data_IF_606993090930
#
_entry.id   IF_606993090930
#
_cell.length_a   1.000
_cell.length_b   1.000
_cell.length_c   1.000
_cell.angle_alpha   90.00
_cell.angle_beta   90.00
_cell.angle_gamma   90.00
#
_symmetry.space_group_name_H-M   'P 1'
#
loop_
_entity.id
_entity.type
_entity.pdbx_description
1 polymer ?
#
# COMPACT_ATOMS: atom_id res chain seq x y z
N UNK A 1 18.79 23.21 -31.06
CA UNK A 1 18.52 21.89 -30.49
C UNK A 1 16.59 22.08 -31.35
N UNK A 2 16.54 21.11 -32.41
CA UNK A 2 15.29 21.02 -32.58
C UNK A 2 14.00 19.66 -31.92
N UNK A 3 13.89 20.34 -30.83
CA UNK A 3 12.67 19.58 -30.72
C UNK A 3 11.02 19.70 -30.76
N UNK A 4 11.04 18.42 -31.47
CA UNK A 4 9.83 18.26 -32.52
C UNK A 4 8.40 18.15 -31.70
N UNK A 5 7.48 18.85 -32.07
CA UNK A 5 5.84 18.84 -31.34
C UNK A 5 4.96 19.09 -32.13
N UNK A 6 4.26 17.56 -32.03
CA UNK A 6 3.17 17.45 -32.37
C UNK A 6 1.93 18.19 -31.55
N UNK A 7 1.32 19.09 -32.55
CA UNK A 7 0.58 20.21 -31.75
C UNK A 7 -0.97 19.53 -31.67
N UNK A 8 -1.07 18.26 -32.55
CA UNK A 8 -2.18 17.04 -32.45
C UNK A 8 -2.56 16.57 -31.11
N UNK A 9 -1.64 16.24 -30.98
CA UNK A 9 -1.02 15.09 -29.05
C UNK A 9 -1.19 16.19 -28.44
N UNK A 10 -2.23 16.29 -27.65
CA UNK A 10 -2.35 16.70 -26.50
C UNK A 10 -1.48 15.33 -24.97
N UNK A 11 -1.50 16.22 -23.80
CA UNK A 11 -0.48 17.58 -23.41
C UNK A 11 0.61 18.11 -24.30
N UNK A 12 0.77 19.53 -24.76
CA UNK A 12 1.99 19.66 -25.35
C UNK A 12 3.16 19.77 -24.43
N UNK A 13 2.98 20.24 -23.23
CA UNK A 13 3.86 20.47 -21.94
C UNK A 13 4.78 18.85 -22.18
N UNK A 14 3.82 17.91 -21.95
CA UNK A 14 4.76 16.53 -21.64
C UNK A 14 6.14 15.92 -22.65
N UNK A 15 5.27 16.77 -23.95
CA UNK A 15 6.61 16.14 -25.22
C UNK A 15 7.39 16.82 -24.92
N UNK A 16 7.45 18.05 -24.36
CA UNK A 16 9.23 18.79 -24.35
C UNK A 16 9.26 18.76 -22.85
N UNK A 17 9.15 18.32 -21.96
CA UNK A 17 9.47 17.63 -20.77
C UNK A 17 10.06 16.35 -21.29
N UNK A 18 9.44 15.32 -21.61
CA UNK A 18 10.11 14.16 -21.99
C UNK A 18 11.31 14.36 -23.20
N UNK A 19 11.55 15.43 -23.74
CA UNK A 19 12.45 15.66 -24.79
C UNK A 19 13.86 16.15 -24.18
N UNK A 20 13.42 17.29 -23.27
CA UNK A 20 14.21 17.25 -22.27
C UNK A 20 15.14 16.53 -21.46
N UNK A 21 14.04 15.64 -20.72
CA UNK A 21 14.53 14.61 -19.57
C UNK A 21 15.44 13.57 -20.20
N UNK A 22 15.21 13.57 -21.87
CA UNK A 22 16.00 12.40 -22.19
C UNK A 22 17.33 12.74 -22.96
N UNK A 23 17.31 14.30 -23.08
CA UNK A 23 18.54 15.02 -23.37
C UNK A 23 19.37 14.96 -22.33
N UNK A 24 18.86 15.07 -21.21
CA UNK A 24 19.44 15.20 -19.81
C UNK A 24 20.05 14.00 -19.13
N UNK A 25 19.26 12.80 -19.16
CA UNK A 25 19.44 11.62 -19.15
C UNK A 25 20.63 10.78 -19.99
N UNK A 26 20.87 11.38 -21.44
CA UNK A 26 21.29 11.26 -22.25
C UNK A 26 23.03 11.58 -22.44
N UNK A 27 22.83 12.11 -21.54
CA UNK A 27 24.26 13.66 -20.96
C UNK A 27 23.85 14.61 -22.44
N UNK A 28 23.08 14.67 -23.06
CA UNK A 28 23.09 15.85 -24.12
C UNK A 28 22.93 16.92 -23.32
N UNK A 29 22.58 17.30 -21.78
CA UNK A 29 22.81 18.46 -20.87
C UNK A 29 23.31 18.25 -19.94
N UNK A 30 24.83 18.59 -19.76
CA UNK A 30 26.02 17.57 -18.75
C UNK A 30 25.24 18.81 -17.05
N UNK A 31 25.66 18.00 -16.23
CA UNK A 31 25.85 18.41 -14.92
C UNK A 31 26.04 19.58 -14.81
N UNK A 32 25.09 20.30 -14.13
CA UNK A 32 25.22 21.55 -13.91
C UNK A 32 25.64 22.67 -15.24
N UNK A 33 25.23 22.51 -16.47
CA UNK A 33 24.58 23.14 -17.57
C UNK A 33 23.39 23.81 -17.38
N UNK A 34 23.59 24.93 -18.13
CA UNK A 34 22.41 25.69 -18.27
C UNK A 34 21.35 25.40 -18.98
N UNK A 35 19.97 25.36 -18.93
CA UNK A 35 19.04 25.35 -20.07
C UNK A 35 18.82 26.70 -20.62
N UNK A 36 18.22 26.42 -21.92
CA UNK A 36 17.54 27.86 -22.77
C UNK A 36 16.79 28.65 -21.83
N UNK A 37 16.42 29.83 -22.18
CA UNK A 37 15.58 30.57 -20.76
C UNK A 37 14.05 30.09 -21.73
N UNK A 38 12.67 29.96 -20.67
CA UNK A 38 11.68 29.32 -21.04
C UNK A 38 11.19 30.61 -22.58
N UNK A 39 11.49 31.57 -22.68
CA UNK A 39 11.27 32.48 -23.82
C UNK A 39 11.85 31.96 -25.35
N UNK A 40 13.09 31.85 -24.92
CA UNK A 40 14.08 31.06 -26.21
C UNK A 40 13.21 29.58 -26.63
N UNK A 41 13.30 29.00 -25.34
CA UNK A 41 12.46 27.73 -26.12
C UNK A 41 11.47 27.74 -26.56
N UNK A 42 10.42 28.60 -25.93
CA UNK A 42 9.26 28.75 -26.44
C UNK A 42 9.31 29.34 -27.63
N UNK A 43 9.69 30.42 -27.98
CA UNK A 43 10.04 30.71 -29.31
C UNK A 43 10.48 29.91 -30.65
N UNK A 44 11.39 28.96 -30.17
CA UNK A 44 12.30 27.83 -30.86
C UNK A 44 11.40 26.50 -31.11
N UNK A 45 10.42 26.39 -30.21
CA UNK A 45 9.54 25.36 -30.55
C UNK A 45 8.12 25.45 -31.32
N UNK A 46 8.11 27.14 -31.16
CA UNK A 46 6.24 28.24 -31.47
C UNK A 46 5.71 27.22 -30.85
N UNK A 47 5.41 27.02 -29.61
CA UNK A 47 4.66 27.35 -28.21
C UNK A 47 4.12 28.62 -27.30
N UNK A 48 3.77 28.77 -26.70
CA UNK A 48 3.43 29.67 -25.28
C UNK A 48 4.40 29.53 -24.23
N UNK A 49 5.21 30.34 -23.64
CA UNK A 49 5.66 30.19 -22.51
C UNK A 49 5.13 30.09 -21.44
N UNK A 50 4.14 29.63 -21.14
CA UNK A 50 3.40 29.08 -20.25
C UNK A 50 3.38 27.56 -20.15
N UNK A 51 3.32 27.06 -21.90
CA UNK A 51 3.59 25.81 -21.69
C UNK A 51 5.00 24.66 -21.23
N UNK A 52 6.04 26.02 -21.65
CA UNK A 52 7.93 25.50 -21.40
C UNK A 52 7.71 25.57 -19.83
N UNK A 53 6.94 26.64 -19.00
CA UNK A 53 7.20 26.93 -17.65
C UNK A 53 6.15 25.56 -17.13
N UNK A 54 5.30 24.82 -17.92
CA UNK A 54 4.65 23.82 -16.98
C UNK A 54 5.70 22.51 -17.29
N UNK A 55 6.40 22.48 -18.73
CA UNK A 55 7.64 21.25 -18.46
C UNK A 55 8.50 21.27 -18.03
N UNK A 56 9.10 22.49 -17.53
CA UNK A 56 10.23 23.34 -16.45
C UNK A 56 9.72 22.85 -14.87
N UNK A 57 8.82 23.51 -14.88
CA UNK A 57 8.31 23.05 -13.43
C UNK A 57 8.17 21.25 -13.29
N UNK A 58 7.93 20.89 -14.03
CA UNK A 58 7.51 19.25 -13.53
C UNK A 58 9.10 18.61 -13.66
N UNK A 59 9.95 19.56 -14.85
CA UNK A 59 11.53 18.95 -14.43
C UNK A 59 12.12 19.33 -13.19
N UNK A 60 11.46 20.30 -12.45
CA UNK A 60 12.09 20.64 -11.42
C UNK A 60 11.38 19.67 -10.14
N UNK A 61 10.41 19.62 -10.32
CA UNK A 61 9.56 18.32 -9.65
C UNK A 61 9.92 17.39 -9.16
N UNK A 62 10.99 16.44 -10.63
CA UNK A 62 11.18 15.24 -10.64
C UNK A 62 12.88 15.30 -10.24
N UNK A 63 13.27 16.51 -9.77
CA UNK A 63 14.84 17.16 -9.97
C UNK A 63 15.54 16.61 -11.02
N UNK A 64 15.29 16.90 -11.66
CA UNK A 64 16.59 16.75 -13.20
C UNK A 64 17.06 18.09 -13.17
N UNK A 65 16.51 19.13 -13.06
CA UNK A 65 16.70 20.82 -12.64
C UNK A 65 16.44 21.61 -12.01
N UNK A 66 17.62 22.95 -11.27
CA UNK A 66 16.92 23.89 -10.29
C UNK A 66 16.71 24.76 -10.86
N UNK A 67 15.84 25.96 -10.26
CA UNK A 67 15.78 27.08 -10.22
C UNK A 67 17.07 27.82 -10.00
N UNK A 68 17.81 28.94 -10.68
CA UNK A 68 19.09 29.69 -9.52
C UNK A 68 18.59 31.21 -10.17
N UNK A 69 18.52 32.01 -9.12
CA UNK A 69 17.87 32.98 -8.98
C UNK A 69 18.39 34.04 -9.67
N UNK A 70 17.93 34.97 -10.87
CA UNK A 70 18.32 35.50 -11.65
C UNK A 70 19.26 35.03 -12.73
N UNK A 71 19.58 33.98 -12.66
CA UNK A 71 20.37 33.34 -13.46
C UNK A 71 19.87 31.72 -14.71
N UNK A 72 18.87 31.45 -14.02
CA UNK A 72 17.44 30.68 -14.80
C UNK A 72 18.01 29.32 -13.74
N UNK A 73 17.36 28.39 -15.45
CA UNK A 73 17.46 26.40 -14.59
C UNK A 73 18.72 25.97 -15.32
N UNK A 74 19.08 24.93 -14.44
CA UNK A 74 20.37 24.30 -14.47
C UNK A 74 20.42 22.86 -14.24
N UNK A 75 20.67 21.69 -15.04
CA UNK A 75 20.65 20.43 -14.68
C UNK A 75 21.33 19.84 -13.54
N UNK A 76 20.83 19.35 -12.60
CA UNK A 76 20.91 18.96 -11.83
C UNK A 76 21.17 17.02 -11.15
N UNK A 77 20.45 16.68 -12.22
CA UNK A 77 20.25 15.36 -12.87
C UNK A 77 21.51 15.03 -12.95
N UNK A 78 22.76 13.71 -12.42
CA UNK A 78 24.19 13.50 -12.40
C UNK A 78 23.86 11.47 -12.27
N UNK A 79 24.18 11.18 -13.70
CA UNK A 79 24.11 9.18 -13.74
C UNK A 79 25.00 8.77 -12.88
N UNK A 80 26.37 9.92 -12.44
CA UNK A 80 26.52 8.76 -10.88
C UNK A 80 26.15 9.47 -9.25
N UNK A 81 24.96 10.00 -9.42
CA UNK A 81 24.36 9.98 -7.97
C UNK A 81 23.41 8.76 -7.48
N UNK A 82 24.48 7.77 -7.10
CA UNK A 82 24.15 6.41 -6.40
C UNK A 82 23.28 5.46 -6.72
N UNK A 83 23.18 5.40 -8.05
CA UNK A 83 21.47 4.14 -8.46
C UNK A 83 22.90 3.47 -8.99
N UNK A 84 23.56 2.28 -8.89
CA UNK A 84 24.01 1.10 -9.49
C UNK A 84 23.73 1.42 -10.85
N UNK A 85 24.91 1.60 -12.06
CA UNK A 85 23.96 1.00 -13.62
C UNK A 85 22.74 -0.22 -13.69
N UNK A 86 22.13 0.18 -13.46
CA UNK A 86 20.81 -0.90 -14.43
C UNK A 86 21.66 -1.36 -15.24
N UNK A 87 23.00 -2.51 -15.46
CA UNK A 87 23.34 -3.32 -16.54
C UNK A 87 21.64 -3.44 -17.06
N UNK A 88 21.92 -3.22 -18.62
CA UNK A 88 20.80 -3.46 -19.38
C UNK A 88 20.46 -5.15 -19.23
N UNK A 89 19.37 -4.92 -18.49
CA UNK A 89 18.63 -6.27 -18.58
C UNK A 89 18.16 -6.82 -19.46
N UNK A 90 18.76 -7.72 -20.76
CA UNK A 90 18.40 -7.71 -22.17
C UNK A 90 16.81 -8.11 -22.06
N UNK A 91 15.93 -8.02 -22.69
CA UNK A 91 14.57 -7.81 -23.22
C UNK A 91 13.81 -9.26 -23.08
N UNK A 92 14.50 -10.34 -22.34
CA UNK A 92 13.93 -11.99 -22.46
C UNK A 92 12.99 -12.10 -21.24
N UNK A 93 12.52 -10.95 -20.40
CA UNK A 93 11.54 -10.88 -19.20
C UNK A 93 10.34 -10.18 -19.46
N UNK A 94 9.51 -10.33 -21.22
CA UNK A 94 8.71 -9.78 -21.31
C UNK A 94 7.40 -10.76 -20.37
N UNK A 95 7.65 -11.01 -19.04
CA UNK A 95 6.54 -11.63 -18.29
C UNK A 95 5.26 -10.81 -18.17
N UNK A 96 4.40 -11.22 -18.88
CA UNK A 96 3.37 -10.85 -19.21
C UNK A 96 2.65 -10.87 -17.84
N UNK A 97 2.57 -10.00 -17.12
CA UNK A 97 2.13 -9.11 -16.06
C UNK A 97 1.32 -8.18 -16.88
N UNK A 98 -0.27 -9.16 -16.67
CA UNK A 98 -1.45 -8.42 -16.96
C UNK A 98 -1.43 -7.08 -16.20
N UNK A 99 -1.22 -5.86 -17.18
CA UNK A 99 -0.91 -5.04 -16.23
C UNK A 99 -2.82 -4.44 -16.17
N UNK A 100 -3.12 -5.22 -15.00
CA UNK A 100 -4.66 -4.20 -14.37
C UNK A 100 -3.89 -2.61 -14.54
N UNK A 101 -4.67 -1.98 -15.15
CA UNK A 101 -4.46 -0.55 -15.34
C UNK A 101 -4.96 -0.02 -14.08
N UNK A 102 -4.07 0.10 -13.15
CA UNK A 102 -4.17 0.83 -11.79
C UNK A 102 -4.78 1.85 -12.38
N UNK A 103 -6.26 2.58 -12.56
CA UNK A 103 -6.85 3.65 -12.55
C UNK A 103 -6.47 4.70 -11.26
N UNK A 104 -5.47 5.05 -10.62
CA UNK A 104 -4.42 5.44 -9.47
C UNK A 104 -4.25 6.61 -10.43
N UNK A 105 -4.81 8.00 -9.98
CA UNK A 105 -4.22 9.49 -9.91
C UNK A 105 -3.32 9.47 -9.55
N UNK A 106 -1.97 9.55 -10.34
CA UNK A 106 -0.53 10.05 -10.20
C UNK A 106 -0.97 11.20 -10.13
N UNK A 107 -1.67 12.00 -10.34
CA UNK A 107 -1.84 13.45 -9.99
C UNK A 107 -1.95 13.83 -8.95
N UNK A 108 -3.50 12.85 -8.19
CA UNK A 108 -3.86 13.09 -6.74
C UNK A 108 -2.31 12.33 -6.17
N UNK A 109 -2.09 11.51 -6.16
CA UNK A 109 -0.89 10.88 -5.14
C UNK A 109 0.60 12.03 -5.03
N UNK A 110 0.99 12.51 -6.92
CA UNK A 110 2.11 13.54 -6.18
C UNK A 110 1.50 15.28 -5.63
N UNK A 111 -0.30 15.31 -5.39
CA UNK A 111 -0.45 16.43 -4.65
C UNK A 111 -0.32 16.55 -3.58
N UNK A 112 -0.88 15.01 -2.94
CA UNK A 112 -1.09 14.47 -1.60
C UNK A 112 0.38 14.99 -0.77
N UNK A 113 1.57 14.02 -2.16
CA UNK A 113 3.33 13.72 -1.43
C UNK A 113 3.29 15.41 -1.08
N UNK A 114 3.44 16.20 -2.02
CA UNK A 114 3.67 18.20 -1.90
C UNK A 114 3.00 18.20 -0.51
N UNK A 115 1.70 18.37 -0.19
CA UNK A 115 0.77 18.66 0.96
C UNK A 115 1.69 18.37 2.06
N UNK A 116 2.11 16.74 2.18
CA UNK A 116 2.33 16.08 2.93
C UNK A 116 3.72 16.56 3.61
N UNK A 117 5.03 16.55 2.55
CA UNK A 117 6.22 17.99 2.92
C UNK A 117 5.83 19.11 2.85
N UNK A 118 5.30 19.75 2.81
CA UNK A 118 5.17 21.25 2.91
C UNK A 118 4.36 20.81 4.22
N UNK A 119 3.29 20.81 4.94
CA UNK A 119 2.40 20.17 6.21
C UNK A 119 3.05 19.49 7.53
N UNK A 120 3.99 18.62 7.51
CA UNK A 120 5.11 18.01 8.10
C UNK A 120 6.91 18.29 7.99
N UNK A 121 7.38 18.85 6.88
CA UNK A 121 8.43 19.31 6.62
C UNK A 121 8.91 18.14 7.37
N UNK A 122 10.39 18.36 7.72
CA UNK A 122 11.74 17.72 8.52
C UNK A 122 10.93 16.42 9.23
N UNK A 123 9.95 16.65 9.95
CA UNK A 123 9.38 16.14 10.87
C UNK A 123 9.41 14.35 10.28
N UNK A 124 9.01 14.62 8.87
CA UNK A 124 8.81 13.06 7.90
C UNK A 124 9.96 12.26 7.79
N UNK A 125 11.52 12.97 8.27
CA UNK A 125 12.45 12.43 8.58
C UNK A 125 13.19 11.92 9.40
N UNK A 126 12.33 12.29 10.66
CA UNK A 126 12.13 11.49 12.14
C UNK A 126 11.73 10.15 12.13
N UNK A 127 12.81 9.24 13.61
CA UNK A 127 12.00 7.53 13.07
C UNK A 127 10.36 7.88 14.03
N UNK A 128 9.66 6.91 12.85
CA UNK A 128 8.59 6.69 13.70
C UNK A 128 8.47 6.07 15.00
N UNK A 129 7.43 6.35 15.76
CA UNK A 129 7.23 5.09 16.97
C UNK A 129 7.37 3.64 16.42
N UNK A 130 7.37 2.80 17.92
CA UNK A 130 7.25 1.79 17.49
C UNK A 130 5.93 1.01 16.89
N UNK A 131 4.94 1.52 17.06
CA UNK A 131 3.95 1.17 16.44
C UNK A 131 2.78 1.51 14.97
N UNK A 132 3.61 2.72 15.07
CA UNK A 132 3.64 3.80 13.67
C UNK A 132 3.48 4.93 13.76
N UNK A 133 3.50 5.97 12.93
CA UNK A 133 3.28 7.47 13.43
C UNK A 133 1.91 7.79 13.71
N UNK A 134 1.66 8.75 14.57
CA UNK A 134 0.32 9.04 15.09
C UNK A 134 -0.34 9.59 14.65
N UNK A 135 -0.20 10.42 13.36
CA UNK A 135 -1.11 10.40 12.45
C UNK A 135 -1.68 10.09 11.59
N UNK A 136 -0.99 9.29 11.26
CA UNK A 136 -1.32 7.74 10.87
C UNK A 136 -2.55 6.78 11.65
N UNK A 137 -1.91 7.01 12.77
CA UNK A 137 -2.64 5.80 13.89
C UNK A 137 -3.80 6.48 14.05
N UNK A 138 -3.72 7.62 14.24
CA UNK A 138 -5.43 8.42 14.81
C UNK A 138 -6.41 8.49 12.83
N UNK A 139 -5.75 8.91 12.01
CA UNK A 139 -6.94 8.72 10.92
C UNK A 139 -7.07 7.09 10.64
N UNK A 140 -6.52 6.05 10.73
CA UNK A 140 -6.89 4.87 11.02
C UNK A 140 -8.26 4.37 12.50
N UNK A 141 -8.11 5.35 13.44
CA UNK A 141 -9.16 5.26 14.18
C UNK A 141 -10.43 5.35 13.64
N UNK A 142 -10.21 6.82 13.52
CA UNK A 142 -11.39 7.71 12.35
C UNK A 142 -11.95 6.91 11.41
N UNK A 143 -11.22 5.91 10.55
CA UNK A 143 -11.22 5.39 9.61
C UNK A 143 -12.20 3.94 9.74
N UNK A 144 -11.83 2.88 10.92
CA UNK A 144 -12.19 2.07 11.34
C UNK A 144 -13.75 2.06 12.33
N UNK A 145 -13.82 3.86 13.12
CA UNK A 145 -14.80 3.84 13.33
C UNK A 145 -15.96 3.98 12.30
N UNK A 146 -15.55 4.40 11.78
CA UNK A 146 -16.77 4.66 10.71
C UNK A 146 -16.91 3.60 9.29
N UNK A 147 -15.95 3.24 9.46
CA UNK A 147 -16.12 2.18 7.88
C UNK A 147 -16.31 0.92 8.65
N UNK A 148 -15.88 0.03 9.56
CA UNK A 148 -15.63 -0.95 10.08
C UNK A 148 -16.93 -0.98 11.50
N UNK A 149 -17.43 0.24 11.85
CA UNK A 149 -17.73 -0.19 12.94
C UNK A 149 -17.15 -0.48 14.71
N UNK A 150 -15.85 -0.54 14.16
CA UNK A 150 -14.43 -0.33 15.47
C UNK A 150 -14.27 0.44 15.87
N UNK A 151 -14.69 0.41 17.46
CA UNK A 151 -13.98 1.65 18.73
C UNK A 151 -12.69 1.13 19.43
N UNK A 152 -11.73 1.82 18.92
CA UNK A 152 -10.58 1.51 19.68
C UNK A 152 -9.89 2.59 20.07
N UNK A 153 -8.61 3.07 20.86
CA UNK A 153 -7.50 3.90 21.23
C UNK A 153 -6.52 3.55 20.43
N UNK A 154 -5.60 4.76 20.03
CA UNK A 154 -5.00 4.92 19.32
C UNK A 154 -3.60 3.52 20.01
N UNK A 155 -3.79 3.42 21.10
CA UNK A 155 -2.69 2.68 21.81
C UNK A 155 -2.65 0.65 21.52
N UNK A 156 -4.21 0.78 20.54
CA UNK A 156 -4.40 -0.12 19.82
C UNK A 156 -4.23 -0.79 18.68
N UNK A 157 -3.61 0.57 18.33
CA UNK A 157 -3.58 0.66 16.95
C UNK A 157 -1.87 0.24 16.56
N UNK A 158 -1.62 -0.59 15.57
CA UNK A 158 0.10 -1.05 15.45
C UNK A 158 0.18 -1.21 14.04
N UNK A 159 0.88 -0.44 13.45
CA UNK A 159 1.04 -0.56 12.01
C UNK A 159 2.10 -1.22 11.68
N UNK A 160 2.32 -2.00 10.62
CA UNK A 160 3.57 -2.87 10.30
C UNK A 160 3.81 -3.44 9.00
N UNK A 161 4.94 -3.49 8.39
CA UNK A 161 5.65 -3.63 7.29
C UNK A 161 4.79 -4.72 6.35
N UNK A 162 3.52 -4.85 6.22
CA UNK A 162 2.44 -5.46 5.77
C UNK A 162 2.42 -7.09 6.51
N UNK A 163 1.44 -7.86 5.91
CA UNK A 163 0.45 -8.89 7.07
C UNK A 163 1.44 -9.87 7.05
N UNK A 164 2.61 -10.18 6.45
CA UNK A 164 3.26 -11.46 7.11
C UNK A 164 4.24 -11.10 8.38
N UNK A 165 4.71 -9.92 8.08
CA UNK A 165 5.27 -9.15 9.32
C UNK A 165 4.39 -9.20 10.74
N UNK A 166 3.10 -8.71 10.97
CA UNK A 166 1.98 -8.96 11.14
C UNK A 166 1.27 -10.50 11.96
N UNK A 167 1.63 -10.54 11.39
CA UNK A 167 1.34 -12.50 11.22
C UNK A 167 2.62 -13.17 12.62
N UNK A 168 3.65 -12.98 12.20
CA UNK A 168 4.86 -13.03 12.99
C UNK A 168 4.18 -12.34 14.24
N UNK A 169 4.26 -11.14 14.34
CA UNK A 169 4.30 -10.47 15.65
C UNK A 169 3.16 -10.78 16.20
N UNK A 170 2.38 -11.12 16.39
CA UNK A 170 1.24 -11.72 16.75
C UNK A 170 1.37 -13.47 17.36
N UNK A 171 2.29 -13.96 16.52
CA UNK A 171 2.94 -15.05 17.40
C UNK A 171 3.65 -15.17 18.32
N UNK A 172 4.66 -14.14 17.84
CA UNK A 172 5.40 -13.65 19.46
C UNK A 172 4.68 -13.20 20.24
N UNK A 173 3.60 -12.52 20.26
CA UNK A 173 3.13 -11.90 21.40
C UNK A 173 2.08 -12.76 22.22
N UNK A 174 1.22 -13.62 21.20
CA UNK A 174 -0.18 -14.65 21.97
C UNK A 174 1.01 -16.21 22.49
N UNK A 175 2.33 -16.18 21.70
CA UNK A 175 2.81 -17.28 22.50
C UNK A 175 3.20 -18.60 21.20
N UNK A 176 4.85 -19.17 20.95
CA UNK A 176 4.43 -20.04 19.82
C UNK A 176 4.65 -21.88 21.06
N UNK A 177 4.15 -21.39 22.18
CA UNK A 177 3.37 -22.97 22.82
C UNK A 177 1.95 -23.27 22.45
N UNK A 178 0.93 -21.84 21.95
CA UNK A 178 -0.19 -22.69 21.41
C UNK A 178 -0.45 -23.09 19.99
N UNK A 179 -1.48 -23.68 20.26
CA UNK A 179 -1.70 -24.32 18.95
C UNK A 179 -2.71 -23.55 18.09
N UNK A 180 -2.71 -23.15 16.93
CA UNK A 180 -3.10 -22.13 15.88
C UNK A 180 -4.28 -22.80 14.90
N UNK A 181 -5.34 -22.35 14.75
CA UNK A 181 -6.13 -23.00 13.65
C UNK A 181 -6.43 -21.72 12.45
N UNK A 182 -5.80 -22.61 11.48
CA UNK A 182 -6.32 -21.90 10.00
C UNK A 182 -7.25 -22.61 9.40
N UNK A 183 -8.08 -21.60 8.22
CA UNK A 183 -8.93 -22.14 7.69
C UNK A 183 -8.57 -22.74 6.48
N UNK A 184 -9.17 -24.36 6.10
CA UNK A 184 -8.74 -24.79 4.85
C UNK A 184 -9.81 -24.63 3.81
N UNK A 185 -9.39 -24.30 2.31
CA UNK A 185 -8.33 -23.31 1.89
C UNK A 185 -8.08 -22.17 2.25
N UNK A 186 -6.85 -21.43 2.66
CA UNK A 186 -6.55 -20.49 3.23
C UNK A 186 -5.47 -19.79 2.27
N UNK A 187 -5.07 -18.66 2.55
CA UNK A 187 -4.37 -17.88 1.75
C UNK A 187 -2.85 -18.63 2.33
N UNK A 188 -2.26 -18.68 1.61
CA UNK A 188 -0.77 -20.01 1.43
C UNK A 188 0.50 -19.52 2.62
N UNK A 189 0.49 -18.06 2.68
CA UNK A 189 1.27 -17.40 3.58
C UNK A 189 1.07 -17.51 4.74
N UNK A 190 -0.41 -17.50 5.02
CA UNK A 190 -0.56 -17.45 6.73
C UNK A 190 0.36 -18.98 7.22
N UNK A 191 0.05 -19.95 6.47
CA UNK A 191 0.71 -21.31 6.96
C UNK A 191 2.00 -20.68 6.37
N UNK A 192 2.49 -20.54 5.54
CA UNK A 192 3.99 -20.64 5.67
C UNK A 192 4.80 -19.75 6.58
N UNK A 193 3.74 -18.69 7.21
CA UNK A 193 4.55 -18.00 8.13
C UNK A 193 4.19 -18.37 9.68
N UNK A 194 3.71 -19.32 10.16
CA UNK A 194 3.18 -20.20 11.18
C UNK A 194 4.27 -21.61 10.91
N UNK A 195 4.57 -22.12 9.91
CA UNK A 195 5.23 -23.34 9.78
C UNK A 195 6.79 -22.61 10.00
N UNK A 196 7.18 -21.32 9.54
CA UNK A 196 8.18 -20.55 10.06
C UNK A 196 8.82 -20.27 11.35
N UNK A 197 8.00 -19.80 11.96
CA UNK A 197 7.34 -19.54 13.63
C UNK A 197 8.10 -20.49 13.93
N UNK A 198 7.56 -21.74 13.74
CA UNK A 198 7.46 -23.28 14.80
C UNK A 198 6.24 -23.35 15.13
N UNK A 199 5.48 -23.14 14.97
CA UNK A 199 4.15 -23.24 16.06
C UNK A 199 3.39 -24.28 15.58
N UNK A 200 2.45 -24.72 16.16
CA UNK A 200 1.45 -26.31 16.11
C UNK A 200 0.45 -25.41 15.34
N UNK A 201 -0.13 -25.88 14.27
CA UNK A 201 -1.36 -25.38 13.20
C UNK A 201 -2.66 -26.83 12.70
N UNK A 202 -3.77 -26.36 13.00
CA UNK A 202 -4.79 -27.47 12.62
C UNK A 202 -5.06 -26.50 11.17
N UNK A 203 -5.77 -27.83 10.02
CA UNK A 203 -6.26 -26.97 9.21
C UNK A 203 -7.78 -27.25 9.36
N UNK A 204 -8.42 -26.30 9.29
CA UNK A 204 -10.25 -26.50 9.47
C UNK A 204 -10.98 -26.58 8.51
N UNK A 205 -11.66 -27.52 7.91
CA UNK A 205 -12.42 -27.40 6.34
C UNK A 205 -13.43 -26.13 6.22
N UNK A 206 -13.48 -25.44 5.38
CA UNK A 206 -14.41 -24.77 4.95
C UNK A 206 -15.57 -25.00 4.42
N UNK A 207 -16.44 -24.57 4.57
CA UNK A 207 -18.27 -24.92 4.32
C UNK A 207 -18.57 -24.02 3.17
N UNK A 208 -19.87 -24.09 2.53
CA UNK A 208 -20.57 -22.80 1.87
C UNK A 208 -20.36 -21.67 2.55
N UNK A 209 -20.38 -21.80 4.03
CA UNK A 209 -21.34 -20.55 4.58
C UNK A 209 -19.83 -20.27 5.98
N UNK A 210 -18.62 -21.00 5.78
CA UNK A 210 -17.46 -20.63 7.00
C UNK A 210 -16.71 -22.05 7.40
N UNK A 211 -16.44 -21.80 8.23
CA UNK A 211 -15.49 -23.00 9.00
C UNK A 211 -16.51 -24.25 9.56
N UNK A 212 -16.24 -24.82 9.17
CA UNK A 212 -17.01 -26.32 9.51
C UNK A 212 -17.17 -26.29 11.31
N UNK A 213 -18.41 -26.58 11.33
CA UNK A 213 -18.76 -26.35 12.65
C UNK A 213 -18.57 -27.99 13.45
N UNK A 214 -17.99 -28.94 13.23
CA UNK A 214 -17.79 -30.20 13.94
C UNK A 214 -16.27 -30.03 13.96
N UNK A 215 -15.37 -29.64 12.77
CA UNK A 215 -14.13 -29.47 12.71
C UNK A 215 -13.95 -28.12 13.87
N UNK A 216 -14.22 -27.08 13.63
CA UNK A 216 -14.03 -26.01 14.77
C UNK A 216 -14.33 -26.32 16.45
N UNK A 217 -14.90 -26.82 16.75
CA UNK A 217 -15.85 -27.71 17.97
C UNK A 217 -14.64 -28.94 18.54
N UNK A 218 -14.57 -29.57 17.68
CA UNK A 218 -13.22 -30.75 18.33
C UNK A 218 -11.65 -30.38 18.19
N UNK A 219 -11.31 -28.91 17.42
CA UNK A 219 -9.74 -28.58 17.30
C UNK A 219 -9.54 -28.39 18.92
N UNK A 220 -8.30 -28.50 19.30
CA UNK A 220 -7.56 -27.97 20.72
C UNK A 220 -6.51 -27.05 20.86
N UNK A 221 -7.08 -26.11 19.57
CA UNK A 221 -6.62 -24.79 19.07
C UNK A 221 -6.94 -23.99 20.20
N UNK A 222 -5.80 -23.08 20.50
CA UNK A 222 -6.14 -21.62 21.01
C UNK A 222 -6.11 -20.02 20.48
N UNK A 223 -5.83 -20.33 19.21
CA UNK A 223 -5.81 -18.89 18.55
C UNK A 223 -6.45 -19.59 17.43
N UNK A 224 -7.81 -18.79 16.66
CA UNK A 224 -8.50 -19.10 15.48
C UNK A 224 -7.66 -18.27 14.33
N UNK A 225 -7.37 -18.31 13.66
CA UNK A 225 -6.98 -17.17 12.10
C UNK A 225 -8.02 -17.31 10.99
N UNK A 226 -8.64 -16.52 10.94
CA UNK A 226 -9.85 -16.42 9.94
C UNK A 226 -9.78 -15.50 9.20
N UNK A 227 -10.15 -15.58 7.61
CA UNK A 227 -10.63 -14.54 6.79
C UNK A 227 -12.38 -14.58 6.61
N UNK A 228 -12.83 -14.18 7.65
CA UNK A 228 -14.57 -14.21 7.64
C UNK A 228 -15.03 -13.46 6.12
N UNK A 229 -15.16 -12.73 5.17
CA UNK A 229 -15.11 -12.26 4.33
C UNK A 229 -14.30 -12.27 2.85
N UNK A 230 -14.85 -13.39 2.08
CA UNK A 230 -14.22 -13.27 0.44
C UNK A 230 -12.88 -13.92 1.18
N UNK A 231 -13.52 -15.46 2.00
CA UNK A 231 -11.72 -16.10 2.20
C UNK A 231 -11.00 -16.32 0.68
N UNK A 232 -9.99 -16.06 0.40
CA UNK A 232 -9.06 -16.34 -0.23
C UNK A 232 -8.31 -17.90 -0.22
N UNK A 233 -8.36 -18.64 -0.84
CA UNK A 233 -8.82 -18.43 -2.69
C UNK A 233 -10.06 -18.68 -2.85
N UNK A 234 -11.10 -19.39 -1.83
CA UNK A 234 -12.30 -19.95 -1.79
C UNK A 234 -13.32 -19.00 -2.07
N UNK A 235 -13.28 -17.58 -1.94
CA UNK A 235 -14.20 -16.80 -1.91
C UNK A 235 -15.24 -16.79 -0.60
N UNK A 236 -15.19 -17.34 -0.22
CA UNK A 236 -16.09 -17.81 1.05
C UNK A 236 -16.21 -16.82 2.17
N UNK A 237 -17.42 -16.35 2.25
CA UNK A 237 -17.83 -15.41 3.13
C UNK A 237 -18.69 -16.21 4.71
N UNK A 238 -18.13 -15.83 5.67
CA UNK A 238 -19.06 -16.60 7.18
C UNK A 238 -19.86 -16.27 7.04
N UNK A 239 -20.82 -16.99 7.14
CA UNK A 239 -22.78 -16.18 7.64
C UNK A 239 -22.55 -15.29 9.24
N UNK A 240 -23.89 -14.92 9.23
CA UNK A 240 -23.54 -14.13 9.96
C UNK A 240 -23.92 -15.60 11.63
N UNK A 241 -24.34 -16.50 11.34
CA UNK A 241 -24.55 -17.84 12.05
C UNK A 241 -23.10 -17.79 12.56
N UNK A 242 -22.03 -18.34 11.27
CA UNK A 242 -20.96 -18.48 11.48
C UNK A 242 -20.25 -17.48 12.51
N UNK A 243 -20.07 -16.34 11.86
CA UNK A 243 -19.49 -15.34 13.16
C UNK A 243 -19.75 -15.47 14.44
N UNK A 244 -21.47 -15.60 14.88
CA UNK A 244 -21.64 -15.48 15.71
C UNK A 244 -20.87 -17.12 17.05
N UNK A 245 -20.57 -18.44 15.81
CA UNK A 245 -20.37 -19.40 16.51
C UNK A 245 -18.81 -19.08 16.98
N UNK A 246 -17.59 -18.60 16.14
CA UNK A 246 -16.89 -18.28 16.16
C UNK A 246 -15.99 -17.60 17.48
N UNK A 247 -17.32 -16.28 17.49
CA UNK A 247 -16.88 -15.75 18.58
C UNK A 247 -17.64 -16.42 19.99
N UNK A 248 -18.51 -17.28 20.04
CA UNK A 248 -18.60 -18.16 21.03
C UNK A 248 -18.03 -19.49 21.21
N UNK A 249 -16.91 -19.74 20.48
CA UNK A 249 -15.70 -20.75 20.48
C UNK A 249 -14.79 -20.34 21.04
N UNK A 250 -14.75 -18.71 20.83
CA UNK A 250 -12.83 -18.15 21.59
C UNK A 250 -13.92 -17.56 22.84
N UNK A 251 -15.06 -17.19 23.46
CA UNK A 251 -15.52 -17.26 24.63
C UNK A 251 -15.35 -18.45 25.61
N UNK A 252 -15.74 -19.92 25.31
CA UNK A 252 -16.07 -20.87 26.13
C UNK A 252 -14.47 -21.26 27.04
N UNK A 253 -13.24 -21.12 25.94
CA UNK A 253 -12.08 -21.10 26.77
C UNK A 253 -10.65 -20.23 26.59
N UNK A 254 -11.43 -18.44 26.69
CA UNK A 254 -10.47 -17.67 26.76
C UNK A 254 -9.22 -17.89 25.64
N UNK A 255 -9.84 -18.54 24.26
CA UNK A 255 -9.08 -18.69 23.05
C UNK A 255 -9.30 -16.72 22.25
N UNK A 256 -8.25 -17.04 21.48
CA UNK A 256 -8.45 -16.19 20.86
C UNK A 256 -8.45 -15.65 19.44
N UNK A 257 -9.24 -14.88 18.32
CA UNK A 257 -9.35 -14.94 16.92
C UNK A 257 -8.41 -14.10 16.40
N UNK A 258 -7.77 -14.03 15.29
CA UNK A 258 -7.27 -13.67 13.95
C UNK A 258 -8.32 -13.10 13.41
N UNK A 259 -8.52 -11.88 12.72
CA UNK A 259 -9.69 -11.80 12.22
C UNK A 259 -8.97 -10.86 10.79
N UNK A 260 -8.82 -11.45 9.75
CA UNK A 260 -7.99 -11.25 8.73
C UNK A 260 -9.22 -10.58 7.74
N UNK A 261 -8.79 -8.88 7.16
CA UNK A 261 -9.53 -8.38 6.33
C UNK A 261 -9.65 -7.77 4.86
N UNK A 262 -8.42 -7.82 4.38
CA UNK A 262 -7.68 -7.43 3.55
C UNK A 262 -8.43 -6.89 2.12
N UNK A 263 -9.80 -7.17 2.23
CA UNK A 263 -10.13 -5.77 0.86
C UNK A 263 -12.07 -5.70 1.39
N UNK A 264 -11.51 -5.33 2.59
CA UNK A 264 -12.73 -4.56 2.85
C UNK A 264 -13.53 -3.69 1.89
N UNK A 265 -12.99 -2.33 1.56
CA UNK A 265 -13.05 -1.40 0.68
C UNK A 265 -13.41 -1.71 -0.53
N UNK A 266 -14.07 -2.84 -0.83
CA UNK A 266 -14.67 -3.70 -2.12
C UNK A 266 -15.78 -4.47 -2.07
N UNK A 267 -16.41 -3.86 -0.70
CA UNK A 267 -17.65 -4.73 -0.78
C UNK A 267 -18.46 -3.95 -1.25
N UNK A 268 -19.37 -5.12 -1.95
CA UNK A 268 -20.62 -4.71 -2.94
C UNK A 268 -22.09 -4.96 -2.26
N UNK A 269 -21.61 -4.23 -1.28
CA UNK A 269 -22.82 -4.64 -0.19
C UNK A 269 -22.92 -3.33 0.56
N UNK A 270 -24.61 -2.57 0.57
CA UNK A 270 -24.86 -1.30 0.91
C UNK A 270 -24.47 -1.24 2.64
N UNK A 271 -24.40 -2.11 3.21
CA UNK A 271 -24.14 -1.41 4.74
C UNK A 271 -22.70 -2.55 5.07
N UNK A 272 -21.51 -1.86 5.13
CA UNK A 272 -20.37 -3.36 5.80
C UNK A 272 -21.05 -4.49 6.64
N UNK A 273 -20.45 -5.47 6.49
CA UNK A 273 -20.87 -6.00 7.15
C UNK A 273 -19.89 -5.98 8.62
N UNK A 274 -20.94 -6.98 9.82
CA UNK A 274 -20.18 -6.25 11.00
C UNK A 274 -18.86 -7.37 11.06
N UNK A 275 -17.83 -6.79 11.66
CA UNK A 275 -16.53 -7.42 12.54
C UNK A 275 -16.79 -8.40 13.40
N UNK A 276 -16.20 -9.41 13.47
CA UNK A 276 -15.97 -10.13 14.53
C UNK A 276 -15.57 -9.32 15.79
N UNK A 277 -14.59 -8.34 15.47
CA UNK A 277 -13.71 -7.16 15.91
C UNK A 277 -15.29 -6.65 16.91
N UNK A 278 -15.80 -6.13 16.51
CA UNK A 278 -17.14 -5.22 16.68
C UNK A 278 -18.02 -6.17 17.13
N UNK A 279 -18.22 -7.51 16.74
CA UNK A 279 -19.22 -8.31 17.98
C UNK A 279 -18.71 -8.59 18.79
N UNK A 280 -17.48 -8.63 19.14
CA UNK A 280 -16.51 -9.17 20.49
C UNK A 280 -17.13 -8.39 21.45
N UNK A 281 -17.39 -8.76 22.47
CA UNK A 281 -17.21 -8.05 23.94
C UNK A 281 -16.66 -8.20 24.79
N UNK A 282 -15.22 -9.16 24.45
CA UNK A 282 -13.99 -9.23 25.00
C UNK A 282 -13.24 -8.58 24.01
N UNK A 283 -11.70 -8.36 24.83
CA UNK A 283 -10.54 -8.09 23.88
C UNK A 283 -9.65 -9.44 23.53
N UNK A 284 -10.24 -10.22 23.26
CA UNK A 284 -9.61 -11.65 22.44
C UNK A 284 -9.92 -11.33 20.72
N UNK A 285 -10.07 -10.43 19.97
CA UNK A 285 -10.22 -10.89 18.58
C UNK A 285 -8.95 -9.55 18.49
N UNK A 286 -8.26 -9.92 17.38
CA UNK A 286 -7.13 -9.33 17.01
C UNK A 286 -7.92 -8.87 15.18
N UNK A 287 -7.91 -7.63 15.08
CA UNK A 287 -8.54 -7.49 13.87
C UNK A 287 -6.87 -6.70 12.91
N UNK A 288 -6.72 -7.34 11.58
CA UNK A 288 -5.97 -6.55 10.79
C UNK A 288 -6.39 -6.48 9.19
N UNK A 289 -5.98 -5.54 8.80
CA UNK A 289 -6.36 -5.09 8.07
C UNK A 289 -4.95 -4.51 6.87
N UNK A 290 -5.19 -4.21 5.24
CA UNK A 290 -4.14 -4.20 4.62
C UNK A 290 -4.79 -2.42 3.59
N UNK A 291 -3.73 -1.53 3.54
CA UNK A 291 -4.14 -0.77 1.96
C UNK A 291 -3.35 -1.51 0.91
N UNK A 292 -2.74 -2.49 1.04
CA UNK A 292 -2.15 -2.79 -0.26
C UNK A 292 -2.76 -3.09 -1.59
N UNK A 293 -4.22 -3.18 -1.64
CA UNK A 293 -5.36 -3.57 -2.69
C UNK A 293 -5.83 -2.14 -3.13
N UNK A 294 -5.42 -1.34 -2.33
CA UNK A 294 -6.61 0.59 -2.39
C UNK A 294 -5.30 1.39 -2.80
N UNK A 295 -4.36 1.11 -2.43
CA UNK A 295 -2.98 2.64 -3.18
C UNK A 295 -2.39 1.53 -3.32
#
# INVERSE_FOLDING_TARGET
MKYRIDKQKRPVYLQIYRQIRDDITSGTFEFNSKLPSKRLLADEVGVSTITVEHAYALLCDEGYIEPRERSGYFVIFSPNDGFAEVSHISESFKTHIASARTTFSVSLLSKTMRKVLTDYNEVILEKSPNAGCIELRTALKQYLARNRGINVEIEQIVIGSGAEYLYRLIVDLLGRDKVYAIESPSYQKIEQVYHAAGVKYDLLPLCDDGIDGVALAKTDADVLHTTPYRSFPSGVTASASKRYEYIRWSDKANRFIIESDYDSEFSVYVKPTETLFALSDKDNVIYLNTFSKTI
#
